data_IF_897674515365
#
_entry.id   IF_897674515365
#
_cell.length_a   1.000
_cell.length_b   1.000
_cell.length_c   1.000
_cell.angle_alpha   90.00
_cell.angle_beta   90.00
_cell.angle_gamma   90.00
#
_symmetry.space_group_name_H-M   'P 1'
#
loop_
_entity.id
_entity.type
_entity.pdbx_description
1 polymer ?
#
# COMPACT_ATOMS: atom_id res chain seq x y z
N UNK A 1 -0.55 38.31 19.41
CA UNK A 1 0.68 37.42 19.22
C UNK A 1 1.01 36.09 19.98
N UNK A 2 0.08 35.30 19.23
CA UNK A 2 0.85 34.13 20.21
C UNK A 2 2.03 33.27 19.69
N UNK A 3 2.39 33.26 20.42
CA UNK A 3 4.60 32.78 20.60
C UNK A 3 4.76 31.18 20.08
N UNK A 4 5.41 30.97 18.62
CA UNK A 4 5.56 30.19 18.09
C UNK A 4 6.28 28.73 18.52
N UNK A 5 6.58 29.16 19.65
CA UNK A 5 6.90 27.55 20.58
C UNK A 5 6.33 26.77 21.29
N UNK A 6 4.89 27.04 20.83
CA UNK A 6 3.93 26.34 21.76
C UNK A 6 3.59 24.87 21.24
N UNK A 7 4.54 24.27 20.24
CA UNK A 7 4.62 23.39 19.49
C UNK A 7 4.62 22.08 20.29
N UNK A 8 3.48 21.46 21.13
CA UNK A 8 3.66 20.29 21.42
C UNK A 8 4.06 18.85 20.92
N UNK A 9 5.65 18.56 21.29
CA UNK A 9 6.31 17.91 20.39
C UNK A 9 5.69 16.51 20.63
N UNK A 10 5.08 15.64 19.50
CA UNK A 10 4.58 14.38 19.35
C UNK A 10 4.83 13.60 19.87
N UNK A 11 6.19 13.76 20.54
CA UNK A 11 7.12 12.30 21.26
C UNK A 11 6.66 12.72 23.06
N UNK A 12 5.61 14.46 23.55
CA UNK A 12 5.68 14.34 25.01
C UNK A 12 4.33 13.45 25.15
N UNK A 13 3.39 12.83 24.66
CA UNK A 13 2.63 11.77 24.82
C UNK A 13 2.79 10.76 25.35
N UNK A 14 2.59 11.05 26.67
CA UNK A 14 2.89 9.11 27.70
C UNK A 14 2.16 7.97 26.61
N UNK A 15 0.97 8.43 25.87
CA UNK A 15 0.27 7.40 25.23
C UNK A 15 0.77 7.00 24.12
N UNK A 16 1.67 7.34 23.35
CA UNK A 16 2.60 6.77 22.19
C UNK A 16 3.96 6.13 22.47
N UNK A 17 4.39 6.29 24.02
CA UNK A 17 5.79 5.57 24.07
C UNK A 17 5.57 4.52 24.58
N UNK A 18 3.90 4.13 25.53
CA UNK A 18 4.12 2.48 26.21
C UNK A 18 2.71 1.84 25.43
N UNK A 19 2.58 1.58 24.45
CA UNK A 19 1.99 0.56 23.34
C UNK A 19 3.08 -0.19 23.11
N UNK A 20 3.71 -1.05 24.01
CA UNK A 20 4.00 -2.25 22.87
C UNK A 20 3.38 -2.53 21.88
N UNK A 21 4.23 -2.81 20.55
CA UNK A 21 3.70 -2.84 19.13
C UNK A 21 2.87 -4.52 19.36
N UNK A 22 1.25 -4.28 19.47
CA UNK A 22 0.68 -5.53 19.39
C UNK A 22 1.37 -6.46 18.60
N UNK A 23 2.31 -6.50 18.02
CA UNK A 23 3.45 -7.52 17.28
C UNK A 23 4.22 -7.91 18.20
N UNK A 24 4.67 -7.66 18.90
CA UNK A 24 5.82 -8.01 20.36
C UNK A 24 5.30 -9.66 20.75
N UNK A 25 4.35 -9.28 20.93
CA UNK A 25 3.81 -10.77 22.06
C UNK A 25 3.47 -11.70 20.81
N UNK A 26 2.91 -11.29 19.41
CA UNK A 26 2.91 -12.29 18.56
C UNK A 26 4.20 -12.48 17.93
N UNK A 27 5.02 -11.67 18.10
CA UNK A 27 6.45 -12.23 17.42
C UNK A 27 7.27 -13.18 18.53
N UNK A 28 7.21 -13.05 20.15
CA UNK A 28 7.60 -13.89 20.65
C UNK A 28 7.13 -15.70 20.86
N UNK A 29 5.93 -15.34 20.60
CA UNK A 29 5.16 -16.78 20.24
C UNK A 29 5.95 -17.37 18.66
N UNK A 30 6.19 -16.56 18.14
CA UNK A 30 6.79 -17.45 16.63
C UNK A 30 8.51 -17.19 17.04
N UNK A 31 9.11 -16.39 17.75
CA UNK A 31 10.33 -17.30 18.03
C UNK A 31 10.92 -18.28 19.13
N UNK A 32 9.54 -18.56 20.18
CA UNK A 32 9.75 -19.83 20.69
C UNK A 32 9.42 -20.98 20.32
N UNK A 33 7.99 -20.66 19.23
CA UNK A 33 7.66 -22.09 18.05
C UNK A 33 9.09 -22.41 17.57
N UNK A 34 9.76 -21.35 17.02
CA UNK A 34 10.81 -21.88 15.88
C UNK A 34 12.03 -22.71 16.63
N UNK A 35 12.52 -21.52 18.42
CA UNK A 35 13.04 -22.65 19.16
C UNK A 35 12.95 -23.94 19.15
N UNK A 36 11.60 -24.38 19.77
CA UNK A 36 11.27 -25.81 19.57
C UNK A 36 11.62 -26.69 18.84
N UNK A 37 11.35 -26.15 17.56
CA UNK A 37 11.31 -26.83 16.42
C UNK A 37 12.78 -27.04 15.78
N UNK A 38 13.87 -25.81 15.94
CA UNK A 38 15.04 -25.90 15.84
C UNK A 38 15.82 -26.87 16.83
N UNK A 39 15.72 -26.96 17.87
CA UNK A 39 15.91 -27.44 18.73
C UNK A 39 15.28 -29.35 18.93
N UNK A 40 14.25 -29.22 18.77
CA UNK A 40 13.36 -30.69 19.10
C UNK A 40 13.94 -31.56 18.07
N UNK A 41 13.64 -31.11 17.08
CA UNK A 41 14.19 -32.14 15.37
C UNK A 41 14.91 -33.01 15.49
N UNK A 42 16.18 -31.39 15.78
CA UNK A 42 17.32 -32.67 15.98
C UNK A 42 17.49 -34.01 17.17
N UNK A 43 16.87 -33.52 17.78
CA UNK A 43 17.34 -34.20 19.39
C UNK A 43 16.19 -35.46 18.77
N UNK A 44 15.10 -35.41 18.88
CA UNK A 44 14.55 -36.84 17.80
C UNK A 44 14.82 -37.55 16.94
N UNK A 45 15.59 -36.65 16.16
CA UNK A 45 16.27 -37.59 15.06
C UNK A 45 17.53 -38.22 15.47
N UNK A 46 18.40 -37.80 16.61
CA UNK A 46 19.58 -37.89 16.74
C UNK A 46 19.60 -38.76 17.96
N UNK A 47 18.52 -39.50 18.92
CA UNK A 47 18.21 -40.00 20.21
C UNK A 47 18.17 -40.94 20.14
N UNK A 48 17.54 -41.53 19.08
CA UNK A 48 16.28 -42.93 18.84
C UNK A 48 16.91 -43.57 17.49
N UNK A 49 17.74 -43.63 16.96
CA UNK A 49 18.20 -44.41 14.95
C UNK A 49 17.30 -43.52 13.99
N UNK A 50 17.42 -43.82 13.26
CA UNK A 50 16.81 -43.44 11.97
C UNK A 50 15.65 -44.52 11.22
N UNK A 51 14.41 -44.65 11.57
CA UNK A 51 13.73 -44.71 10.97
C UNK A 51 13.12 -43.94 10.06
N UNK A 52 11.90 -44.55 8.98
CA UNK A 52 11.43 -43.80 8.15
C UNK A 52 10.19 -42.70 8.34
N UNK A 53 9.80 -43.30 9.86
CA UNK A 53 8.39 -42.45 10.35
C UNK A 53 9.30 -41.50 10.59
N UNK A 54 10.24 -41.62 11.24
CA UNK A 54 10.78 -40.40 12.23
C UNK A 54 11.56 -39.03 10.93
N UNK A 55 11.67 -39.66 10.00
CA UNK A 55 12.54 -38.99 8.61
C UNK A 55 11.12 -38.12 8.33
N UNK A 56 10.33 -38.72 8.04
CA UNK A 56 8.92 -38.07 7.56
C UNK A 56 8.11 -37.24 8.45
N UNK A 57 8.22 -37.36 9.63
CA UNK A 57 7.81 -36.46 10.91
C UNK A 57 9.06 -35.06 10.74
N UNK A 58 10.34 -35.83 10.64
CA UNK A 58 10.79 -34.37 10.82
C UNK A 58 11.22 -33.38 9.51
N UNK A 59 11.02 -34.03 8.63
CA UNK A 59 10.69 -33.45 6.66
C UNK A 59 9.51 -32.44 6.94
N UNK A 60 8.05 -33.11 8.10
CA UNK A 60 6.90 -32.53 7.88
C UNK A 60 7.03 -31.35 9.00
N UNK A 61 8.01 -31.26 9.97
CA UNK A 61 8.14 -30.45 10.87
C UNK A 61 8.80 -28.89 10.10
N UNK A 62 9.69 -29.32 9.49
CA UNK A 62 10.66 -28.07 8.83
C UNK A 62 10.00 -27.91 7.77
N UNK A 63 8.85 -28.11 6.84
CA UNK A 63 7.91 -27.93 5.90
C UNK A 63 7.19 -26.72 6.61
N UNK A 64 7.01 -27.39 7.83
CA UNK A 64 5.59 -26.18 8.25
C UNK A 64 6.61 -25.11 9.27
N UNK A 65 7.66 -25.33 9.70
CA UNK A 65 8.44 -24.06 10.07
C UNK A 65 8.57 -23.21 8.71
N UNK A 66 9.34 -23.37 7.90
CA UNK A 66 9.93 -23.05 6.55
C UNK A 66 7.94 -22.31 6.28
N UNK A 67 6.94 -22.54 6.60
CA UNK A 67 5.73 -22.06 5.88
C UNK A 67 5.41 -20.74 6.94
N UNK A 68 5.68 -21.25 7.89
CA UNK A 68 5.54 -20.23 9.26
C UNK A 68 6.32 -18.99 8.78
N UNK A 69 8.05 -19.14 8.63
CA UNK A 69 8.76 -18.30 8.64
C UNK A 69 8.57 -17.20 6.99
N UNK A 70 8.11 -18.40 5.86
CA UNK A 70 7.67 -17.08 4.74
C UNK A 70 6.21 -16.20 5.09
N UNK A 71 5.69 -16.83 5.64
CA UNK A 71 4.42 -15.55 6.19
C UNK A 71 4.70 -14.74 7.36
N UNK A 72 5.49 -14.74 7.62
CA UNK A 72 6.36 -13.66 8.68
C UNK A 72 6.94 -12.73 7.69
N UNK A 73 7.55 -13.42 7.13
CA UNK A 73 8.50 -12.73 6.27
C UNK A 73 7.77 -11.76 4.95
N UNK A 74 6.84 -12.36 4.79
CA UNK A 74 5.93 -11.58 3.83
C UNK A 74 5.08 -10.36 4.70
N UNK A 75 4.79 -11.12 5.64
CA UNK A 75 4.13 -9.81 6.85
C UNK A 75 5.02 -8.76 7.17
N UNK A 76 6.30 -9.34 7.50
CA UNK A 76 6.74 -8.12 7.65
C UNK A 76 7.67 -7.26 6.32
N UNK A 77 7.74 -7.61 5.53
CA UNK A 77 8.22 -6.99 4.49
C UNK A 77 7.00 -6.00 4.37
N UNK A 78 5.90 -6.65 4.00
CA UNK A 78 4.64 -6.07 4.30
C UNK A 78 4.57 -4.59 4.67
N UNK A 79 5.55 -4.55 6.32
CA UNK A 79 4.62 -3.43 6.98
C UNK A 79 5.86 -2.85 6.74
N UNK A 80 7.12 -3.33 6.66
CA UNK A 80 8.68 -2.22 6.18
C UNK A 80 8.58 -1.44 4.77
N UNK A 81 8.10 -1.95 4.09
CA UNK A 81 7.75 -1.30 2.99
C UNK A 81 6.18 -0.16 3.21
N UNK A 82 5.70 -0.53 4.71
CA UNK A 82 4.28 0.64 4.56
C UNK A 82 4.84 1.52 5.34
N UNK A 83 6.41 0.99 6.55
CA UNK A 83 7.06 2.60 7.11
C UNK A 83 7.79 3.88 6.21
N UNK A 84 8.27 2.92 4.97
CA UNK A 84 8.58 3.67 4.14
C UNK A 84 7.60 4.15 2.48
N UNK A 85 6.24 3.65 2.90
CA UNK A 85 5.15 4.29 1.95
C UNK A 85 3.98 5.25 2.76
N UNK A 86 4.59 5.32 3.59
CA UNK A 86 3.95 6.51 4.67
C UNK A 86 4.00 8.00 4.03
N UNK A 87 3.20 8.91 3.92
CA UNK A 87 3.15 10.27 3.22
C UNK A 87 2.32 11.39 4.24
N UNK A 88 3.18 12.36 4.89
CA UNK A 88 2.41 13.63 5.33
C UNK A 88 1.89 14.45 3.86
N UNK A 89 0.53 14.95 3.90
CA UNK A 89 -0.05 15.94 3.25
C UNK A 89 -0.33 17.27 3.57
N UNK A 90 0.67 17.90 2.68
CA UNK A 90 0.91 19.56 3.40
C UNK A 90 0.20 20.20 2.61
N UNK A 91 -0.86 19.99 1.94
CA UNK A 91 -2.07 20.67 1.98
C UNK A 91 -3.25 19.85 1.92
N UNK A 92 -4.64 20.39 2.28
CA UNK A 92 -5.82 19.71 1.39
C UNK A 92 -5.71 19.86 -0.05
N UNK A 93 -6.42 18.86 -0.47
CA UNK A 93 -6.91 18.19 -1.93
C UNK A 93 -8.36 17.97 -1.64
N UNK A 94 -9.11 18.92 -2.30
CA UNK A 94 -10.93 18.40 -2.58
C UNK A 94 -11.14 17.79 -3.66
N UNK A 95 -11.83 16.35 -3.54
CA UNK A 95 -12.17 16.01 -4.89
C UNK A 95 -13.33 16.79 -5.47
N UNK A 96 -13.70 16.79 -6.49
CA UNK A 96 -14.53 17.58 -7.66
C UNK A 96 -15.90 16.38 -6.79
N UNK A 97 -16.95 17.34 -7.39
CA UNK A 97 -18.31 16.85 -6.97
C UNK A 97 -18.50 15.94 -8.87
N UNK A 98 -17.74 14.75 -8.39
CA UNK A 98 -18.25 13.70 -9.85
C UNK A 98 -17.89 12.33 -9.16
N UNK A 99 -18.97 11.52 -9.99
CA UNK A 99 -18.42 9.96 -9.74
C UNK A 99 -17.03 9.90 -10.35
N UNK A 100 -16.61 8.61 -10.06
CA UNK A 100 -15.48 8.13 -10.50
C UNK A 100 -15.72 7.40 -11.83
N UNK A 101 -15.10 7.05 -12.72
CA UNK A 101 -14.84 6.56 -14.17
C UNK A 101 -13.92 5.21 -13.66
N UNK A 102 -14.18 3.89 -14.41
CA UNK A 102 -13.31 3.28 -13.92
C UNK A 102 -13.61 2.29 -15.73
N UNK A 103 -12.43 2.50 -16.12
CA UNK A 103 -12.29 2.45 -17.34
C UNK A 103 -11.19 0.60 -17.38
N UNK A 104 -11.54 -0.30 -18.32
CA UNK A 104 -10.43 -1.60 -18.34
C UNK A 104 -9.89 -1.66 -19.96
N UNK A 105 -8.70 -2.54 -19.67
CA UNK A 105 -8.04 -2.69 -21.43
C UNK A 105 -9.38 -3.08 -21.89
N UNK A 106 -9.03 -2.65 -23.91
CA UNK A 106 -9.74 -3.21 -24.46
C UNK A 106 -11.39 -2.18 -25.17
N UNK A 107 -11.84 -1.64 -23.49
CA UNK A 107 -12.95 -0.53 -23.36
C UNK A 107 -12.15 0.77 -24.95
N UNK A 108 -13.51 1.12 -25.76
CA UNK A 108 -13.32 2.07 -26.56
C UNK A 108 -13.89 3.34 -26.29
N UNK A 109 -13.43 4.28 -25.82
CA UNK A 109 -13.86 5.62 -25.49
C UNK A 109 -13.71 6.76 -26.26
N UNK A 110 -14.39 8.22 -26.07
CA UNK A 110 -14.04 9.32 -26.59
C UNK A 110 -13.09 9.86 -26.04
N UNK A 111 -12.36 10.62 -26.33
CA UNK A 111 -10.68 11.25 -25.91
C UNK A 111 -11.18 13.02 -26.55
N UNK A 112 -11.40 13.73 -25.53
CA UNK A 112 -11.42 14.94 -25.37
C UNK A 112 -10.17 16.09 -25.14
N UNK A 113 -10.20 16.95 -24.83
CA UNK A 113 -9.49 17.78 -24.53
C UNK A 113 -8.37 17.40 -23.85
N UNK A 114 -7.12 18.40 -24.11
CA UNK A 114 -6.15 17.27 -22.90
C UNK A 114 -6.18 18.77 -21.69
N UNK A 115 -5.79 18.06 -20.47
CA UNK A 115 -5.56 18.91 -19.42
C UNK A 115 -4.62 20.14 -19.31
N UNK A 116 -4.69 21.18 -19.07
CA UNK A 116 -3.38 22.62 -19.18
C UNK A 116 -3.04 22.14 -17.47
N UNK A 117 -3.40 21.76 -16.74
CA UNK A 117 -3.00 21.78 -15.27
C UNK A 117 -1.58 20.74 -14.97
N UNK A 118 -2.75 19.65 -15.94
CA UNK A 118 -2.15 18.13 -15.97
C UNK A 118 -1.60 17.71 -16.94
N UNK A 119 -1.03 17.99 -17.61
CA UNK A 119 -0.88 17.54 -19.35
C UNK A 119 -0.28 16.26 -19.71
N UNK A 120 -0.32 15.06 -18.77
CA UNK A 120 -0.35 14.06 -18.77
C UNK A 120 -1.83 13.58 -19.32
N UNK A 121 -2.56 13.99 -18.77
CA UNK A 121 -4.02 13.70 -18.88
C UNK A 121 -4.88 14.32 -19.79
N UNK A 122 -5.67 13.80 -19.79
CA UNK A 122 -6.82 13.82 -21.17
C UNK A 122 -7.84 13.45 -20.92
N UNK A 123 -9.50 13.99 -21.36
CA UNK A 123 -10.81 14.14 -20.72
C UNK A 123 -11.36 12.48 -21.55
N UNK A 124 -12.05 11.75 -20.97
CA UNK A 124 -12.60 10.53 -21.50
C UNK A 124 -13.61 10.26 -21.14
N UNK A 125 -14.69 10.56 -21.75
CA UNK A 125 -16.29 9.77 -22.19
C UNK A 125 -16.42 8.60 -22.09
N UNK A 126 -17.19 7.96 -21.77
CA UNK A 126 -17.99 6.39 -21.98
C UNK A 126 -19.28 6.75 -21.87
N UNK A 127 -19.98 5.36 -22.05
CA UNK A 127 -21.66 5.67 -21.63
C UNK A 127 -21.63 5.32 -20.28
N UNK A 128 -21.02 5.13 -19.03
CA UNK A 128 -21.11 5.21 -17.87
C UNK A 128 -20.13 6.38 -17.01
N UNK A 129 -19.95 7.04 -17.63
CA UNK A 129 -19.38 8.38 -17.26
C UNK A 129 -18.03 9.07 -18.09
N UNK A 130 -17.40 9.95 -17.09
CA UNK A 130 -16.41 10.76 -17.80
C UNK A 130 -15.44 10.81 -16.64
N UNK A 131 -14.12 11.15 -16.96
CA UNK A 131 -13.30 11.46 -16.17
C UNK A 131 -11.73 11.51 -16.90
N UNK A 132 -11.17 12.12 -16.46
CA UNK A 132 -9.40 12.15 -16.45
C UNK A 132 -8.60 11.00 -16.64
N UNK A 133 -8.25 10.80 -17.69
CA UNK A 133 -6.98 9.37 -17.88
C UNK A 133 -5.71 9.69 -18.42
N UNK A 134 -4.84 9.37 -17.87
CA UNK A 134 -3.20 9.45 -18.49
C UNK A 134 -3.21 9.14 -20.11
N UNK A 135 -3.19 10.11 -20.73
CA UNK A 135 -3.37 9.71 -22.23
C UNK A 135 -2.34 8.24 -22.70
N UNK A 136 -1.10 8.23 -22.25
CA UNK A 136 0.18 6.71 -22.21
C UNK A 136 -1.22 5.67 -21.87
N UNK A 137 -2.14 5.63 -21.40
CA UNK A 137 -3.31 4.38 -20.70
C UNK A 137 -4.09 4.16 -21.94
N UNK A 138 -4.12 5.09 -23.07
CA UNK A 138 -4.98 4.87 -24.31
C UNK A 138 -3.77 4.70 -25.93
N UNK A 139 -4.57 4.24 -26.44
CA UNK A 139 -4.04 4.47 -27.86
C UNK A 139 -5.24 5.21 -28.57
N UNK A 140 -4.67 6.14 -29.35
CA UNK A 140 -5.18 7.15 -29.38
C UNK A 140 -5.37 7.33 -30.59
N UNK A 141 -6.67 7.41 -31.95
CA UNK A 141 -6.84 7.70 -32.87
C UNK A 141 -7.79 8.52 -33.47
N UNK A 142 -7.20 10.01 -33.28
CA UNK A 142 -8.38 10.62 -33.21
C UNK A 142 -8.67 11.57 -32.36
N UNK A 143 -10.57 11.25 -31.95
CA UNK A 143 -11.60 11.38 -31.09
C UNK A 143 -11.50 10.12 -30.47
N UNK A 144 -11.09 8.96 -30.84
CA UNK A 144 -11.57 7.91 -30.32
C UNK A 144 -10.13 7.20 -29.09
N UNK A 145 -10.48 6.31 -28.57
CA UNK A 145 -9.25 5.85 -28.26
C UNK A 145 -9.86 4.13 -27.49
N UNK A 146 -8.53 3.55 -28.11
CA UNK A 146 -8.61 2.03 -27.22
C UNK A 146 -7.81 2.16 -25.90
N UNK A 147 -8.32 1.70 -25.08
CA UNK A 147 -7.38 1.74 -23.88
C UNK A 147 -6.48 0.35 -23.78
N UNK A 148 -5.32 0.76 -23.36
CA UNK A 148 -4.45 -0.26 -22.97
C UNK A 148 -4.60 -0.77 -21.63
N UNK A 149 -4.51 0.50 -20.91
CA UNK A 149 -4.10 -0.24 -19.41
C UNK A 149 -5.18 0.44 -18.49
N UNK A 150 -5.98 -0.57 -17.65
CA UNK A 150 -7.02 -0.06 -17.03
C UNK A 150 -6.65 1.49 -15.86
N UNK A 151 -7.36 2.34 -15.67
CA UNK A 151 -7.54 3.24 -15.09
C UNK A 151 -8.67 3.55 -14.01
N UNK A 152 -8.97 4.02 -12.68
CA UNK A 152 -9.64 4.14 -12.31
C UNK A 152 -9.22 5.83 -11.77
N UNK A 153 -10.47 6.69 -12.20
CA UNK A 153 -10.12 7.97 -11.96
C UNK A 153 -11.15 8.67 -10.23
N UNK A 154 -11.00 7.83 -9.34
CA UNK A 154 -11.24 7.90 -7.88
C UNK A 154 -9.49 8.54 -7.45
N UNK A 155 -10.39 10.22 -6.68
CA UNK A 155 -9.70 10.10 -5.79
C UNK A 155 -9.80 10.64 -4.32
N UNK A 156 -8.88 10.69 -3.68
CA UNK A 156 -9.08 10.50 -2.46
C UNK A 156 -8.83 11.89 -1.34
N UNK A 157 -10.41 12.25 -0.91
CA UNK A 157 -9.93 13.81 -0.40
C UNK A 157 -9.03 13.81 0.87
N UNK A 158 -7.64 14.80 1.15
CA UNK A 158 -7.30 14.75 2.09
C UNK A 158 -6.89 16.24 3.05
N UNK A 159 -6.24 15.96 4.24
CA UNK A 159 -6.47 17.70 4.60
C UNK A 159 -5.19 17.07 5.28
N UNK A 160 -4.51 19.17 5.22
CA UNK A 160 -3.02 18.91 5.73
C UNK A 160 -2.70 18.36 6.74
N UNK A 161 -1.81 17.58 7.18
CA UNK A 161 -1.14 17.42 8.27
C UNK A 161 -1.98 15.63 8.20
N UNK A 162 -2.42 14.82 7.68
CA UNK A 162 -2.72 13.43 8.01
C UNK A 162 -1.75 12.93 7.19
N UNK A 163 -1.97 11.67 7.74
CA UNK A 163 -0.99 10.63 7.09
C UNK A 163 -1.46 9.49 6.41
N UNK A 164 -0.39 9.69 5.02
CA UNK A 164 -1.79 8.14 4.26
C UNK A 164 -0.94 7.28 4.02
N UNK A 165 -1.15 5.96 3.73
CA UNK A 165 -0.40 5.17 2.87
C UNK A 165 -0.23 5.17 1.49
N UNK A 166 0.82 5.71 1.27
CA UNK A 166 1.11 5.27 -0.49
C UNK A 166 1.52 3.96 -1.11
N UNK A 167 0.15 3.86 -1.67
CA UNK A 167 -0.18 2.38 -2.44
C UNK A 167 0.72 2.11 -3.64
N UNK A 168 0.62 3.38 -4.65
CA UNK A 168 1.34 3.23 -5.88
C UNK A 168 1.60 4.90 -6.23
N UNK A 169 2.98 4.84 -7.29
CA UNK A 169 3.23 6.27 -7.44
C UNK A 169 3.37 6.20 -8.64
N UNK A 170 2.37 7.22 -8.94
CA UNK A 170 2.64 7.69 -10.85
C UNK A 170 3.49 9.56 -11.21
N UNK A 171 4.98 9.52 -10.85
CA UNK A 171 5.69 10.86 -10.89
C UNK A 171 5.31 11.36 -12.31
N UNK A 172 5.06 10.08 -13.64
CA UNK A 172 4.29 11.02 -14.69
C UNK A 172 3.59 11.24 -14.95
N UNK A 173 2.32 11.41 -14.38
CA UNK A 173 1.20 12.37 -13.97
C UNK A 173 1.07 13.19 -13.14
N UNK A 174 2.23 12.75 -12.00
CA UNK A 174 2.04 13.89 -11.12
C UNK A 174 1.14 13.62 -10.28
N UNK A 175 0.53 12.36 -9.87
CA UNK A 175 -0.54 12.13 -8.80
C UNK A 175 0.08 10.33 -8.23
N UNK A 176 -0.54 10.28 -6.92
CA UNK A 176 -0.18 8.99 -6.20
C UNK A 176 -1.53 8.35 -5.36
N UNK A 177 -1.49 7.25 -5.66
CA UNK A 177 -2.78 6.40 -5.23
C UNK A 177 -2.08 6.48 -3.62
N UNK A 178 -2.96 6.88 -3.20
CA UNK A 178 -3.12 6.61 -1.52
C UNK A 178 -4.08 5.79 -0.81
N UNK A 179 -3.89 5.46 0.55
CA UNK A 179 -4.71 4.77 1.50
C UNK A 179 -4.78 5.82 2.71
N UNK A 180 -6.08 6.08 3.02
CA UNK A 180 -6.40 6.59 4.52
C UNK A 180 -6.47 6.06 5.30
N UNK A 181 -6.54 6.33 6.75
CA UNK A 181 -6.73 5.81 8.18
C UNK A 181 -8.11 4.82 8.45
N UNK A 182 -9.16 5.70 7.17
CA UNK A 182 -10.37 4.47 7.55
C UNK A 182 -10.39 3.50 6.29
N UNK A 183 -9.19 3.47 5.65
CA UNK A 183 -8.81 2.12 4.35
C UNK A 183 -9.96 3.01 3.10
N UNK A 184 -9.99 3.88 2.89
CA UNK A 184 -10.28 4.41 1.48
C UNK A 184 -9.34 4.57 0.60
N UNK A 185 -9.14 4.30 -0.58
CA UNK A 185 -8.16 4.59 -1.39
C UNK A 185 -8.63 5.94 -2.79
N UNK A 186 -7.78 6.12 -3.11
CA UNK A 186 -7.95 7.04 -4.34
C UNK A 186 -6.55 8.24 -4.48
N UNK A 187 -6.52 8.50 -5.67
CA UNK A 187 -5.39 9.79 -6.11
C UNK A 187 -5.37 11.00 -5.02
N UNK A 188 -4.11 11.46 -5.21
CA UNK A 188 -3.53 12.34 -4.45
C UNK A 188 -2.50 13.15 -5.13
N UNK A 189 -2.44 14.38 -5.47
CA UNK A 189 -1.61 15.20 -6.14
C UNK A 189 0.04 14.76 -5.29
N UNK A 190 0.61 14.56 -6.06
CA UNK A 190 2.06 14.20 -5.51
C UNK A 190 2.64 15.46 -5.08
N UNK A 191 2.46 16.39 -5.18
CA UNK A 191 2.69 18.58 -4.80
C UNK A 191 2.27 18.25 -3.43
N UNK A 192 1.44 17.36 -2.82
CA UNK A 192 1.07 17.96 -2.04
C UNK A 192 1.40 16.38 -0.93
N UNK A 193 2.16 15.51 -1.50
CA UNK A 193 2.73 14.71 -0.49
C UNK A 193 4.44 14.79 -0.39
N UNK A 194 4.97 14.83 0.86
CA UNK A 194 6.18 14.45 1.33
C UNK A 194 6.62 13.20 2.59
N UNK A 195 7.50 12.80 2.49
CA UNK A 195 7.85 11.42 3.22
C UNK A 195 7.50 11.86 4.93
N UNK A 196 6.84 11.09 5.54
CA UNK A 196 6.57 11.61 6.93
C UNK A 196 7.37 10.90 8.07
#
# INVERSE_FOLDING_TARGET
>A
MSSWWDRTDPTDRPELTNRAPAGLVESWWNVVAGAVLLIGLPVIVLSGGSSPARIAFALFGLAIMVALELVFVRKLTRRITGRRALRLVTADHEVPERAPLTIRPGDVVQVGARDTEWPAFVFVTTEHGTGWVPARHLDIDGSAGTVRVGYDTTELPASSGEIVDLVADDPESGWSWCRNADGREGWVPRRVLTAA
#
